data_IF_684110471386
#
_entry.id   IF_684110471386
#
_cell.length_a   1.000
_cell.length_b   1.000
_cell.length_c   1.000
_cell.angle_alpha   90.00
_cell.angle_beta   90.00
_cell.angle_gamma   90.00
#
_symmetry.space_group_name_H-M   'P 1'
#
loop_
_entity.id
_entity.type
_entity.pdbx_description
1 polymer ?
#
# COMPACT_ATOMS: atom_id res chain seq x y z
N UNK A 1 -14.32 -13.44 -4.92
CA UNK A 1 -12.71 -14.29 -4.52
C UNK A 1 -13.73 -15.46 -3.46
N UNK A 2 -13.06 -16.52 -3.79
CA UNK A 2 -13.43 -17.80 -3.47
C UNK A 2 -12.61 -17.94 -1.89
N UNK A 3 -13.50 -18.11 -1.01
CA UNK A 3 -13.14 -18.06 0.19
C UNK A 3 -13.01 -19.58 0.97
N UNK A 4 -11.26 -19.78 0.92
CA UNK A 4 -11.06 -20.80 1.72
C UNK A 4 -11.67 -21.20 2.93
N UNK A 5 -12.19 -19.96 3.88
CA UNK A 5 -12.68 -20.59 4.95
C UNK A 5 -14.06 -21.59 5.11
N UNK A 6 -14.81 -21.49 4.00
CA UNK A 6 -15.35 -22.12 3.74
C UNK A 6 -15.22 -23.97 2.80
N UNK A 7 -15.49 -24.84 3.57
CA UNK A 7 -15.12 -26.06 3.25
C UNK A 7 -15.32 -26.79 1.80
N UNK A 8 -16.21 -25.83 1.04
CA UNK A 8 -16.42 -26.78 -0.13
C UNK A 8 -15.50 -25.74 -1.69
N UNK A 9 -15.09 -24.32 -0.90
CA UNK A 9 -13.73 -23.93 -1.30
C UNK A 9 -12.74 -24.19 -0.91
N UNK A 10 -12.49 -25.13 0.60
CA UNK A 10 -10.99 -25.92 0.48
C UNK A 10 -10.83 -26.67 -0.48
N UNK A 11 -11.85 -27.13 -0.44
CA UNK A 11 -11.53 -28.92 -1.13
C UNK A 11 -11.47 -28.90 -2.40
N UNK A 12 -12.21 -27.28 -3.36
CA UNK A 12 -12.31 -27.40 -4.89
C UNK A 12 -10.66 -26.83 -5.13
N UNK A 13 -10.33 -26.23 -4.37
CA UNK A 13 -8.66 -25.34 -4.42
C UNK A 13 -7.87 -26.01 -3.99
N UNK A 14 -7.66 -27.16 -2.79
CA UNK A 14 -6.50 -27.52 -2.45
C UNK A 14 -6.60 -29.50 -2.44
N UNK A 15 -7.88 -29.77 -3.14
CA UNK A 15 -8.17 -31.54 -2.99
C UNK A 15 -8.53 -31.42 -2.00
N UNK A 16 -8.48 -31.08 -0.67
CA UNK A 16 -9.19 -31.75 0.56
C UNK A 16 -9.10 -30.14 1.49
N UNK A 17 -9.91 -30.62 2.34
CA UNK A 17 -10.29 -29.43 3.60
C UNK A 17 -9.32 -28.82 3.98
N UNK A 18 -8.63 -28.03 4.37
CA UNK A 18 -7.73 -27.50 4.87
C UNK A 18 -7.93 -26.36 6.03
N UNK A 19 -9.19 -26.19 6.55
CA UNK A 19 -9.62 -25.22 7.37
C UNK A 19 -9.01 -24.99 8.80
N UNK A 20 -8.26 -26.72 9.20
CA UNK A 20 -8.29 -27.16 10.35
C UNK A 20 -6.95 -26.66 10.17
N UNK A 21 -5.86 -26.36 9.08
CA UNK A 21 -4.78 -26.15 8.84
C UNK A 21 -4.32 -24.81 8.65
N UNK A 22 -5.33 -23.79 8.76
CA UNK A 22 -4.92 -22.59 8.25
C UNK A 22 -4.47 -22.21 9.75
N UNK A 23 -3.33 -21.18 9.85
CA UNK A 23 -3.00 -20.43 10.65
C UNK A 23 -4.07 -19.46 10.84
N UNK A 24 -4.67 -19.54 12.37
CA UNK A 24 -5.51 -18.63 12.98
C UNK A 24 -5.47 -16.92 12.65
N UNK A 25 -6.25 -16.28 11.96
CA UNK A 25 -6.18 -14.97 11.20
C UNK A 25 -5.13 -13.92 12.56
N UNK A 26 -5.69 -14.25 14.16
CA UNK A 26 -5.10 -13.69 14.73
C UNK A 26 -3.47 -13.87 15.18
N UNK A 27 -2.93 -14.95 15.22
CA UNK A 27 -1.52 -15.46 15.10
C UNK A 27 -0.70 -15.12 13.59
N UNK A 28 -1.22 -14.49 13.05
CA UNK A 28 -0.71 -14.31 11.85
C UNK A 28 0.39 -12.53 11.80
N UNK A 29 1.41 -12.91 11.92
CA UNK A 29 2.55 -11.83 12.27
C UNK A 29 2.75 -11.31 10.65
N UNK A 30 2.90 -10.20 10.65
CA UNK A 30 2.83 -9.45 8.95
C UNK A 30 3.96 -9.16 8.71
N UNK A 31 4.97 -9.90 7.42
CA UNK A 31 6.30 -9.10 7.09
C UNK A 31 6.04 -7.79 6.60
N UNK A 32 6.22 -6.60 7.54
CA UNK A 32 6.36 -5.45 7.56
C UNK A 32 7.17 -5.00 5.64
N UNK A 33 8.31 -5.67 5.51
CA UNK A 33 8.75 -4.94 4.23
C UNK A 33 8.11 -5.74 2.88
N UNK A 34 7.55 -6.98 3.39
CA UNK A 34 6.40 -7.45 2.34
C UNK A 34 4.75 -6.74 1.77
N UNK A 35 4.72 -6.64 2.97
CA UNK A 35 3.30 -5.39 2.56
C UNK A 35 3.68 -4.53 2.08
N UNK A 36 4.44 -3.27 2.98
CA UNK A 36 5.34 -1.99 2.26
C UNK A 36 5.88 -2.62 0.87
N UNK A 37 6.53 -3.49 0.35
CA UNK A 37 6.80 -3.67 -0.91
C UNK A 37 5.33 -3.90 -1.96
N UNK A 38 4.12 -4.41 -1.31
CA UNK A 38 3.00 -4.42 -2.23
C UNK A 38 2.48 -2.93 -3.07
N UNK A 39 2.32 -1.98 -1.79
CA UNK A 39 2.24 -0.87 -1.87
C UNK A 39 3.40 0.56 -3.03
N UNK A 40 4.53 -0.34 -2.47
CA UNK A 40 5.35 0.23 -3.87
C UNK A 40 5.55 -0.15 -5.13
N UNK A 41 5.22 -1.68 -5.33
CA UNK A 41 5.00 -2.30 -6.83
C UNK A 41 3.67 -1.49 -7.32
N UNK A 42 2.61 -1.27 -6.46
CA UNK A 42 1.70 -0.43 -7.33
C UNK A 42 2.18 0.95 -8.08
N UNK A 43 3.23 1.63 -7.23
CA UNK A 43 3.37 2.87 -7.25
C UNK A 43 4.31 2.90 -8.62
N UNK A 44 5.48 1.69 -8.60
CA UNK A 44 6.35 1.64 -9.76
C UNK A 44 5.23 1.56 -11.11
N UNK A 45 4.71 0.17 -10.92
CA UNK A 45 3.92 0.16 -11.56
C UNK A 45 2.71 1.55 -12.28
N UNK A 46 2.46 2.16 -11.56
CA UNK A 46 1.47 3.53 -11.86
C UNK A 46 2.35 4.51 -12.79
N UNK A 47 3.55 4.32 -12.52
CA UNK A 47 4.63 5.43 -13.18
C UNK A 47 4.86 4.67 -14.72
N UNK A 48 4.94 3.24 -14.54
CA UNK A 48 5.59 2.83 -15.46
C UNK A 48 4.06 2.46 -16.83
N UNK A 49 2.77 3.04 -16.87
CA UNK A 49 1.81 2.29 -17.37
C UNK A 49 1.68 3.79 -18.32
N UNK A 50 1.51 3.13 -19.97
CA UNK A 50 1.16 4.25 -20.97
C UNK A 50 -0.33 5.18 -20.68
N UNK A 51 -1.33 3.99 -20.51
CA UNK A 51 -2.37 4.52 -20.33
C UNK A 51 -3.09 5.50 -19.34
N UNK A 52 -3.12 6.09 -19.19
CA UNK A 52 -3.62 7.19 -18.19
C UNK A 52 -4.83 6.63 -16.86
N UNK A 53 -5.65 5.92 -17.69
CA UNK A 53 -6.43 4.55 -16.77
C UNK A 53 -5.99 4.00 -15.92
N UNK A 54 -5.00 3.38 -16.45
CA UNK A 54 -4.49 2.00 -15.55
C UNK A 54 -3.67 2.29 -14.87
N UNK A 55 -3.12 3.78 -15.31
CA UNK A 55 -1.28 4.36 -14.47
C UNK A 55 -2.96 5.16 -13.47
N UNK A 56 -4.01 5.41 -13.17
CA UNK A 56 -5.02 5.50 -12.21
C UNK A 56 -5.54 4.54 -11.05
N UNK A 57 -5.90 3.53 -12.05
CA UNK A 57 -6.06 2.32 -11.36
C UNK A 57 -4.84 1.63 -10.24
N UNK A 58 -3.92 1.63 -10.71
CA UNK A 58 -2.09 0.83 -10.33
C UNK A 58 -2.02 2.20 -9.01
N UNK A 59 -2.31 3.39 -8.94
CA UNK A 59 -2.06 4.55 -8.00
C UNK A 59 -2.72 4.24 -7.16
N UNK A 60 -4.62 4.24 -7.38
CA UNK A 60 -5.38 3.84 -6.23
C UNK A 60 -5.30 2.68 -5.43
N UNK A 61 -4.95 1.67 -6.06
CA UNK A 61 -4.09 0.46 -5.55
C UNK A 61 -2.95 0.83 -4.44
N UNK A 62 -1.47 1.09 -5.05
CA UNK A 62 -0.82 2.06 -4.25
C UNK A 62 -0.89 2.44 -2.54
N UNK A 63 -2.07 3.45 -2.95
CA UNK A 63 -2.69 4.24 -1.67
C UNK A 63 -3.48 3.19 -0.98
N UNK A 64 -4.34 2.25 -1.32
CA UNK A 64 -4.76 1.00 -0.55
C UNK A 64 -3.74 0.28 0.43
N UNK A 65 -2.77 0.01 -0.32
CA UNK A 65 -1.74 -1.40 -0.01
C UNK A 65 -0.83 -0.54 1.24
N UNK A 66 -0.84 1.10 0.65
CA UNK A 66 0.43 1.72 1.35
C UNK A 66 -0.62 2.15 2.81
N UNK A 67 -1.50 2.45 2.58
CA UNK A 67 -2.65 2.58 3.85
C UNK A 67 -2.61 1.31 4.69
N UNK A 68 -3.02 0.28 4.40
CA UNK A 68 -3.33 -0.78 5.06
C UNK A 68 -1.66 -1.04 5.86
N UNK A 69 -0.75 -1.20 5.22
CA UNK A 69 0.51 -0.80 5.59
C UNK A 69 0.69 0.13 6.70
N UNK A 70 0.41 1.21 7.11
CA UNK A 70 0.39 2.07 7.85
C UNK A 70 -0.35 2.00 9.38
N UNK A 71 -1.81 0.82 8.70
CA UNK A 71 -2.67 0.21 9.65
C UNK A 71 -1.83 -0.82 10.77
N UNK A 72 -0.95 -1.84 9.88
CA UNK A 72 -0.48 -2.55 10.63
C UNK A 72 0.98 -2.12 11.57
N UNK A 73 1.33 -1.31 11.18
CA UNK A 73 2.87 -0.64 11.14
C UNK A 73 2.57 0.23 12.86
N UNK A 74 1.18 0.88 12.71
CA UNK A 74 1.11 1.72 13.89
C UNK A 74 0.53 1.05 14.95
N UNK A 75 -0.26 -0.09 14.31
CA UNK A 75 -1.22 -0.96 15.39
C UNK A 75 -1.18 -2.33 15.18
N UNK A 76 -0.54 -3.14 15.84
CA UNK A 76 0.10 -4.53 15.66
C UNK A 76 -0.98 -5.48 15.82
N UNK A 77 -2.44 -5.00 16.30
CA UNK A 77 -3.42 -5.64 16.49
C UNK A 77 -4.78 -5.19 15.14
N UNK A 78 -4.20 -4.43 14.34
CA UNK A 78 -4.73 -4.44 13.25
C UNK A 78 -5.01 -5.38 12.09
N UNK A 79 -6.10 -5.99 12.12
CA UNK A 79 -6.34 -6.73 10.82
C UNK A 79 -7.54 -6.74 9.25
N UNK A 80 -8.26 -5.52 9.97
CA UNK A 80 -9.04 -5.80 8.85
C UNK A 80 -8.36 -5.04 7.23
N UNK A 81 -8.99 -5.59 6.25
CA UNK A 81 -8.22 -5.49 5.24
C UNK A 81 -9.52 -4.70 4.03
N UNK A 82 -10.49 -4.25 4.44
CA UNK A 82 -11.47 -3.91 3.93
C UNK A 82 -11.33 -2.33 3.53
N UNK A 83 -11.22 -1.50 2.43
CA UNK A 83 -10.79 -0.48 2.02
C UNK A 83 -11.47 0.73 2.95
N UNK A 84 -12.52 0.55 3.74
CA UNK A 84 -13.71 1.33 4.42
C UNK A 84 -13.31 1.62 5.60
N UNK A 85 -12.50 -0.11 5.92
CA UNK A 85 -12.19 -0.25 7.48
C UNK A 85 -10.93 0.03 7.71
N UNK A 86 -10.05 0.34 6.74
CA UNK A 86 -8.57 0.78 6.69
C UNK A 86 -8.74 2.42 6.77
N UNK A 87 -9.34 3.29 5.75
CA UNK A 87 -9.80 4.21 5.92
C UNK A 87 -10.13 4.58 7.45
N UNK A 88 -11.46 4.17 7.57
CA UNK A 88 -12.02 4.36 9.38
C UNK A 88 -10.56 4.52 10.35
N UNK A 89 -9.90 3.19 9.89
CA UNK A 89 -8.48 3.34 11.17
C UNK A 89 -7.86 4.33 11.26
N UNK A 90 -7.31 4.49 9.62
CA UNK A 90 -6.25 6.06 9.17
C UNK A 90 -6.75 7.14 9.76
N UNK A 91 -8.19 7.61 9.47
CA UNK A 91 -8.72 8.69 10.44
C UNK A 91 -8.48 8.58 11.89
N UNK A 92 -8.93 7.52 12.18
CA UNK A 92 -8.25 6.93 13.87
C UNK A 92 -7.16 7.43 14.28
N UNK A 93 -5.99 7.07 13.55
CA UNK A 93 -4.46 7.19 13.53
C UNK A 93 -4.36 8.55 13.72
N UNK A 94 -4.92 8.94 12.78
CA UNK A 94 -3.80 10.83 12.31
C UNK A 94 -4.48 11.66 13.10
N UNK A 95 -5.64 11.19 14.34
CA UNK A 95 -5.89 12.69 15.15
C UNK A 95 -4.55 13.53 16.08
N UNK A 96 -4.02 12.86 15.76
CA UNK A 96 -2.63 13.90 16.78
C UNK A 96 -1.34 13.13 15.71
N UNK A 97 -1.53 13.11 14.62
CA UNK A 97 -0.36 13.09 14.06
C UNK A 97 -0.97 13.43 12.16
N UNK A 98 0.33 14.45 11.74
CA UNK A 98 0.17 15.48 10.89
C UNK A 98 0.23 15.07 9.44
N UNK A 99 1.17 13.59 9.77
CA UNK A 99 1.74 13.30 8.78
C UNK A 99 0.25 12.05 8.12
N UNK A 100 -0.36 11.50 8.86
CA UNK A 100 -1.50 10.46 8.86
C UNK A 100 -2.52 11.12 8.19
N UNK A 101 -2.58 12.09 8.44
CA UNK A 101 -3.70 13.34 8.60
C UNK A 101 -3.63 12.99 6.85
N UNK A 102 -1.98 14.03 6.25
CA UNK A 102 -1.79 14.07 4.75
C UNK A 102 -2.01 12.00 4.34
N UNK A 103 -1.78 11.37 4.80
CA UNK A 103 -2.15 9.80 3.89
C UNK A 103 -3.34 10.24 3.98
N UNK A 104 -4.50 10.29 5.13
CA UNK A 104 -6.12 10.41 4.88
C UNK A 104 -6.71 10.95 3.61
N UNK A 105 -5.63 12.23 3.79
CA UNK A 105 -6.52 13.29 2.12
C UNK A 105 -6.10 12.30 0.69
N UNK A 106 -4.87 11.64 0.85
CA UNK A 106 -4.74 10.85 -0.54
C UNK A 106 -5.72 9.41 -0.60
N UNK A 107 -5.76 8.46 0.56
CA UNK A 107 -7.16 7.92 0.87
C UNK A 107 -7.71 8.03 0.38
N UNK A 108 -8.69 9.42 0.64
CA UNK A 108 -10.20 9.44 0.49
C UNK A 108 -10.02 9.94 -1.08
N UNK A 109 -9.12 10.32 -2.10
CA UNK A 109 -8.83 10.46 -3.31
C UNK A 109 -8.77 9.48 -3.81
N UNK A 110 -8.30 8.54 -3.56
CA UNK A 110 -8.40 6.95 -4.20
C UNK A 110 -9.69 6.23 -4.35
N UNK A 111 -10.26 6.77 -2.75
CA UNK A 111 -11.67 6.19 -2.50
C UNK A 111 -12.70 6.76 -4.04
N UNK A 112 -12.14 8.23 -3.87
CA UNK A 112 -13.97 8.85 -4.60
C UNK A 112 -12.81 8.22 -6.12
N UNK A 113 -12.05 8.18 -6.14
CA UNK A 113 -11.35 7.73 -7.59
C UNK A 113 -12.28 6.38 -7.81
N UNK A 114 -12.61 5.08 -7.14
CA UNK A 114 -12.96 4.20 -7.17
C UNK A 114 -14.29 4.05 -7.40
N UNK A 115 -14.89 4.87 -6.72
CA UNK A 115 -16.92 5.43 -6.57
C UNK A 115 -16.72 5.85 -7.99
N UNK A 116 -15.81 7.02 -8.60
CA UNK A 116 -16.40 8.10 -9.99
C UNK A 116 -15.59 7.87 -10.98
N UNK A 117 -14.48 6.94 -11.07
CA UNK A 117 -13.82 6.39 -12.29
C UNK A 117 -12.39 7.81 -12.79
N UNK A 118 -12.79 8.84 -11.75
CA UNK A 118 -11.88 9.98 -12.09
C UNK A 118 -11.56 10.51 -10.56
N UNK A 119 -9.71 10.98 -11.02
CA UNK A 119 -9.48 11.81 -10.04
C UNK A 119 -9.97 13.29 -9.74
N UNK A 120 -10.52 14.40 -9.34
CA UNK A 120 -10.60 15.37 -9.01
C UNK A 120 -9.65 16.35 -8.88
N UNK A 121 -8.07 16.08 -8.70
CA UNK A 121 -6.78 16.42 -8.61
C UNK A 121 -6.21 15.72 -10.20
N UNK A 122 -5.45 17.07 -10.71
CA UNK A 122 -4.51 16.71 -11.86
C UNK A 122 -3.51 14.97 -11.11
N UNK A 123 -3.91 14.21 -12.06
CA UNK A 123 -3.57 13.13 -11.44
C UNK A 123 -1.76 12.90 -11.29
N UNK A 124 -1.20 13.37 -12.27
CA UNK A 124 0.23 13.27 -12.34
C UNK A 124 0.61 14.48 -11.44
N UNK A 125 0.54 15.35 -10.73
CA UNK A 125 0.42 15.66 -9.61
C UNK A 125 0.72 15.29 -8.36
N UNK A 126 -0.72 14.75 -8.44
CA UNK A 126 -1.44 13.87 -7.30
C UNK A 126 -0.46 12.83 -6.79
N UNK A 127 -0.02 11.77 -8.02
CA UNK A 127 0.73 10.80 -8.11
C UNK A 127 2.35 11.54 -7.35
N UNK A 128 3.00 12.44 -8.11
CA UNK A 128 4.22 12.89 -7.30
C UNK A 128 4.44 13.78 -6.09
N UNK A 129 3.01 13.96 -5.57
CA UNK A 129 3.14 15.15 -4.09
C UNK A 129 2.95 13.01 -2.93
N UNK A 130 2.43 12.48 -3.71
CA UNK A 130 2.23 10.83 -2.83
C UNK A 130 4.10 10.29 -2.64
N UNK A 131 4.16 9.65 -3.80
CA UNK A 131 5.95 9.84 -3.89
C UNK A 131 6.49 10.65 -3.06
N UNK A 132 6.58 12.04 -3.25
CA UNK A 132 7.43 12.77 -1.82
C UNK A 132 7.32 12.83 -0.92
N UNK A 133 5.97 12.66 -0.39
CA UNK A 133 5.40 12.01 0.93
C UNK A 133 6.14 10.65 1.58
N UNK A 134 5.88 9.85 0.80
CA UNK A 134 6.46 8.75 1.03
C UNK A 134 8.65 8.74 1.12
N UNK A 135 9.28 9.03 0.28
CA UNK A 135 10.28 9.63 0.36
C UNK A 135 10.59 10.09 1.53
N UNK A 136 10.05 11.45 2.11
CA UNK A 136 10.67 12.08 3.43
C UNK A 136 10.13 11.13 4.43
N UNK A 137 9.25 10.07 4.31
CA UNK A 137 8.84 9.45 5.33
C UNK A 137 9.35 8.10 5.93
N UNK A 138 10.33 7.74 4.86
CA UNK A 138 12.14 7.02 4.69
C UNK A 138 13.05 8.03 5.15
N UNK A 139 13.13 8.98 4.67
CA UNK A 139 14.39 9.34 5.05
C UNK A 139 14.20 10.31 6.87
N UNK A 140 13.14 10.16 7.32
CA UNK A 140 12.76 10.35 8.59
C UNK A 140 12.57 9.16 9.79
N UNK A 141 12.58 7.98 8.56
CA UNK A 141 12.22 7.19 9.32
C UNK A 141 10.83 6.83 10.30
N UNK A 142 9.85 7.63 9.80
CA UNK A 142 8.53 7.90 10.41
C UNK A 142 7.78 6.72 9.88
N UNK A 143 8.14 6.11 8.81
CA UNK A 143 7.31 4.80 7.92
C UNK A 143 7.86 3.56 8.21
N UNK A 144 8.95 3.61 8.54
CA UNK A 144 9.71 2.32 8.25
C UNK A 144 11.35 2.57 9.12
N UNK A 145 11.91 1.39 8.81
CA UNK A 145 13.30 1.82 9.06
C UNK A 145 14.02 3.11 8.10
N UNK A 146 14.60 4.22 8.78
CA UNK A 146 15.17 5.01 8.11
C UNK A 146 16.33 5.04 7.15
N UNK A 147 15.81 5.60 6.14
CA UNK A 147 17.04 5.45 5.13
C UNK A 147 17.24 6.65 4.16
N UNK A 148 18.53 7.14 4.01
CA UNK A 148 19.13 8.15 3.30
C UNK A 148 19.00 7.59 1.75
N UNK A 149 18.94 8.51 0.65
CA UNK A 149 18.85 8.08 -0.62
C UNK A 149 19.30 7.28 -0.80
N UNK A 150 20.41 6.89 -0.85
CA UNK A 150 21.43 5.57 -1.37
C UNK A 150 21.27 4.43 -0.67
N UNK A 151 20.78 4.65 0.80
CA UNK A 151 20.15 3.52 1.46
C UNK A 151 18.86 2.75 0.61
N UNK A 152 17.74 3.91 -0.05
CA UNK A 152 16.76 3.65 0.00
C UNK A 152 16.14 3.10 -1.32
N UNK A 153 17.66 3.66 -2.15
CA UNK A 153 17.60 3.20 -4.03
C UNK A 153 18.29 1.72 -4.15
N UNK A 154 19.06 1.14 -2.87
CA UNK A 154 19.42 -0.15 -2.85
C UNK A 154 18.67 -0.75 -2.13
N UNK A 155 17.86 -0.89 -1.44
CA UNK A 155 16.25 -1.12 -0.44
C UNK A 155 15.27 -1.34 -1.51
N UNK A 156 15.05 -0.39 -2.90
CA UNK A 156 14.01 -0.60 -3.82
C UNK A 156 14.62 -1.23 -4.60
N UNK A 157 15.99 -1.07 -5.18
CA UNK A 157 16.17 -2.56 -6.23
C UNK A 157 16.37 -3.46 -5.83
N UNK A 158 16.36 -4.03 -3.71
CA UNK A 158 16.51 -5.47 -4.14
C UNK A 158 14.63 -6.47 -3.63
N UNK A 159 14.07 -5.32 -3.40
CA UNK A 159 13.02 -5.91 -3.27
C UNK A 159 11.61 -6.71 -4.17
N UNK A 160 11.95 -6.43 -5.39
CA UNK A 160 11.48 -7.23 -6.45
C UNK A 160 12.05 -6.96 -8.18
N UNK A 161 13.00 -7.02 -8.25
CA UNK A 161 13.42 -6.90 -10.19
C UNK A 161 14.06 -5.14 -10.29
N UNK A 162 14.07 -4.38 -8.44
CA UNK A 162 14.47 -3.19 -8.71
C UNK A 162 13.22 -1.88 -9.47
N UNK A 163 12.18 -1.62 -8.24
CA UNK A 163 11.36 -0.61 -8.51
C UNK A 163 11.74 0.82 -9.83
N UNK A 164 12.37 0.32 -10.62
CA UNK A 164 12.71 0.85 -11.37
C UNK A 164 12.33 2.13 -12.06
N UNK A 165 11.01 2.67 -11.71
CA UNK A 165 10.40 3.92 -12.30
C UNK A 165 10.67 4.36 -11.28
N UNK A 166 10.34 3.99 -9.89
CA UNK A 166 10.93 4.93 -9.23
C UNK A 166 12.06 5.14 -8.03
N UNK A 167 13.23 4.74 -8.57
CA UNK A 167 14.48 4.69 -8.67
C UNK A 167 15.08 5.75 -9.41
N UNK A 168 14.34 5.74 -10.85
CA UNK A 168 14.00 6.38 -11.71
C UNK A 168 14.09 7.78 -11.46
N UNK A 169 12.62 8.02 -10.53
CA UNK A 169 11.77 9.42 -10.26
C UNK A 169 12.72 9.98 -9.21
N UNK A 170 13.20 8.82 -8.13
CA UNK A 170 14.16 9.55 -6.84
C UNK A 170 15.50 10.16 -7.38
N UNK A 171 16.54 9.38 -8.11
CA UNK A 171 17.62 9.77 -8.96
C UNK A 171 17.01 11.69 -9.74
N UNK A 172 15.91 11.70 -9.94
CA UNK A 172 15.63 12.66 -10.95
C UNK A 172 15.28 14.54 -10.28
N UNK A 173 15.26 14.28 -8.95
CA UNK A 173 15.22 15.27 -7.48
C UNK A 173 16.59 16.42 -7.93
#
# INVERSE_FOLDING_TARGET
MIDIYNSENSKLLQGKDIRDRLPNPKDLIFDYDDVLARGLYHIDKSLGEKETTDAMKAFSKAIFKTGFYFCIFLDRDYRNTSILEIGNKLKQLSKNNDFLEKVVGFYEKALIYRITGSFITEFNKLRDNFIILLFLLFEEGTLHRRMNSQELTKYLADIFNGFSNIIQRLNSK
#
